data_IF_476906519566
#
_entry.id   IF_476906519566
#
_cell.length_a   1.000
_cell.length_b   1.000
_cell.length_c   1.000
_cell.angle_alpha   90.00
_cell.angle_beta   90.00
_cell.angle_gamma   90.00
#
_symmetry.space_group_name_H-M   'P 1'
#
loop_
_entity.id
_entity.type
_entity.pdbx_description
1 polymer ?
#
# COMPACT_ATOMS: atom_id res chain seq x y z
N UNK A 1 2.22 64.52 -43.23
CA UNK A 1 1.09 63.75 -43.87
C UNK A 1 2.00 62.90 -44.54
N UNK A 2 1.40 61.70 -44.06
CA UNK A 2 2.11 60.40 -44.25
C UNK A 2 1.42 58.94 -43.64
N UNK A 3 0.94 58.11 -43.76
CA UNK A 3 0.02 56.88 -43.81
C UNK A 3 0.34 56.12 -42.73
N UNK A 4 -0.94 55.53 -41.80
CA UNK A 4 -1.27 54.54 -41.14
C UNK A 4 -0.77 52.87 -41.73
N UNK A 5 -0.53 51.95 -41.01
CA UNK A 5 -1.00 50.99 -40.56
C UNK A 5 -0.87 50.18 -39.27
N UNK A 6 -1.24 49.94 -38.10
CA UNK A 6 -2.36 48.56 -37.91
C UNK A 6 -1.73 47.62 -37.20
N UNK A 7 -2.09 47.22 -36.26
CA UNK A 7 -1.67 45.83 -35.15
C UNK A 7 -0.40 45.98 -34.33
N UNK A 8 -0.53 45.08 -33.55
CA UNK A 8 -1.12 43.81 -32.81
C UNK A 8 -2.12 44.66 -30.91
N UNK A 9 -2.58 43.47 -30.79
CA UNK A 9 -3.59 43.61 -29.63
C UNK A 9 -2.95 42.74 -28.92
N UNK A 10 -1.84 42.62 -27.63
CA UNK A 10 -1.22 41.60 -26.63
C UNK A 10 -2.90 42.24 -25.25
N UNK A 11 -3.63 40.95 -25.43
CA UNK A 11 -4.56 41.13 -24.18
C UNK A 11 -4.13 40.29 -22.98
N UNK A 12 -3.86 41.17 -21.97
CA UNK A 12 -3.70 40.97 -20.52
C UNK A 12 -5.03 40.26 -19.94
N UNK A 13 -4.98 38.95 -20.24
CA UNK A 13 -6.41 38.14 -19.72
C UNK A 13 -6.15 38.04 -17.74
N UNK A 14 -6.74 39.08 -17.14
CA UNK A 14 -7.00 39.08 -15.82
C UNK A 14 -7.35 37.59 -15.46
N UNK A 15 -6.08 36.69 -14.85
CA UNK A 15 -6.43 35.66 -13.26
C UNK A 15 -8.01 35.86 -12.79
N UNK A 16 -8.77 35.51 -13.56
CA UNK A 16 -10.36 35.31 -12.65
C UNK A 16 -9.69 34.57 -11.71
N UNK A 17 -10.05 35.05 -10.52
CA UNK A 17 -10.05 34.41 -9.28
C UNK A 17 -11.43 32.94 -9.31
N UNK A 18 -11.39 31.99 -9.71
CA UNK A 18 -12.02 31.05 -10.07
C UNK A 18 -12.54 30.58 -8.18
N UNK A 19 -14.18 31.11 -8.04
CA UNK A 19 -14.96 31.18 -6.99
C UNK A 19 -14.86 29.90 -6.61
N UNK A 20 -15.22 29.27 -5.77
CA UNK A 20 -16.31 27.87 -5.40
C UNK A 20 -17.57 27.47 -6.48
N UNK A 21 -16.67 26.52 -7.68
CA UNK A 21 -17.83 25.95 -8.59
C UNK A 21 -18.16 24.86 -7.84
N UNK A 22 -19.17 24.15 -7.79
CA UNK A 22 -19.31 22.64 -7.22
C UNK A 22 -18.54 21.77 -8.09
N UNK A 23 -17.92 20.76 -7.79
CA UNK A 23 -17.90 19.25 -8.45
C UNK A 23 -17.96 18.36 -7.55
N UNK A 24 -18.86 17.44 -7.56
CA UNK A 24 -19.29 15.90 -7.32
C UNK A 24 -18.01 14.96 -6.99
N UNK A 25 -17.07 15.29 -7.71
CA UNK A 25 -16.22 14.52 -8.04
C UNK A 25 -14.56 14.09 -7.28
N UNK A 26 -14.51 13.12 -6.65
CA UNK A 26 -13.28 13.33 -5.44
C UNK A 26 -12.47 12.70 -6.69
N UNK A 27 -10.79 13.33 -6.48
CA UNK A 27 -9.98 13.24 -7.79
C UNK A 27 -8.78 12.70 -6.52
N UNK A 28 -8.44 11.26 -7.10
CA UNK A 28 -7.32 10.52 -6.27
C UNK A 28 -6.44 10.65 -7.55
N UNK A 29 -4.59 11.90 -6.43
CA UNK A 29 -3.52 11.32 -7.33
C UNK A 29 -2.41 10.69 -6.61
N UNK A 30 -2.18 9.32 -7.74
CA UNK A 30 -1.17 8.65 -6.68
C UNK A 30 0.46 8.78 -7.00
N UNK A 31 1.41 9.42 -6.82
CA UNK A 31 2.69 10.06 -6.90
C UNK A 31 3.80 8.34 -7.02
N UNK A 32 4.53 8.79 -7.64
CA UNK A 32 5.46 7.52 -7.77
C UNK A 32 4.77 5.99 -7.89
N UNK A 33 3.81 6.24 -8.96
CA UNK A 33 3.13 4.86 -9.31
C UNK A 33 3.52 3.97 -10.23
N UNK A 34 4.72 3.17 -9.32
CA UNK A 34 4.57 1.85 -9.48
C UNK A 34 4.19 0.56 -9.38
N UNK A 35 4.24 -0.47 -9.08
CA UNK A 35 4.06 -1.78 -9.15
C UNK A 35 2.73 -1.61 -8.29
N UNK A 36 3.14 -1.16 -7.06
CA UNK A 36 2.15 -1.20 -6.13
C UNK A 36 1.14 -0.38 -6.22
N UNK A 37 1.45 1.06 -6.24
CA UNK A 37 0.48 2.12 -6.67
C UNK A 37 -0.32 1.83 -7.53
N UNK A 38 0.04 1.04 -9.12
CA UNK A 38 -0.92 0.65 -9.86
C UNK A 38 -1.71 -0.49 -9.55
N UNK A 39 -1.10 -1.56 -8.57
CA UNK A 39 -2.14 -2.71 -7.73
C UNK A 39 -3.13 -1.96 -7.36
N UNK A 40 -2.65 -1.00 -6.12
CA UNK A 40 -3.94 -0.18 -6.03
C UNK A 40 -4.91 0.39 -6.31
N UNK A 41 -4.92 1.04 -7.39
CA UNK A 41 -5.49 1.98 -8.73
C UNK A 41 -6.48 0.77 -9.23
N UNK A 42 -5.70 -0.17 -9.72
CA UNK A 42 -6.53 -1.27 -10.39
C UNK A 42 -7.61 -1.61 -9.17
N UNK A 43 -7.60 -2.32 -7.81
CA UNK A 43 -8.18 -2.75 -7.31
C UNK A 43 -9.23 -1.41 -6.80
N UNK A 44 -9.21 -0.62 -7.12
CA UNK A 44 -10.17 0.61 -6.58
C UNK A 44 -11.29 0.66 -8.13
N UNK A 45 -10.41 0.71 -9.52
CA UNK A 45 -11.47 0.58 -10.56
C UNK A 45 -11.93 -0.59 -10.18
N UNK A 46 -11.75 -1.59 -10.59
CA UNK A 46 -12.25 -2.70 -10.97
C UNK A 46 -13.49 -2.64 -9.70
N UNK A 47 -13.21 -2.32 -8.62
CA UNK A 47 -14.16 -2.21 -7.93
C UNK A 47 -15.78 -1.23 -7.24
N UNK A 48 -14.64 -0.26 -8.63
CA UNK A 48 -15.77 0.97 -8.86
C UNK A 48 -16.71 0.47 -10.20
N UNK A 49 -16.08 -0.57 -10.67
CA UNK A 49 -17.21 -0.93 -11.89
C UNK A 49 -18.15 -2.25 -11.75
N UNK A 50 -17.64 -3.28 -10.47
CA UNK A 50 -18.39 -3.88 -9.28
C UNK A 50 -19.59 -3.00 -9.02
N UNK A 51 -19.37 -2.50 -8.41
CA UNK A 51 -20.59 -1.51 -7.54
C UNK A 51 -21.49 -1.00 -8.73
N UNK A 52 -21.23 -0.51 -9.88
CA UNK A 52 -22.34 0.14 -11.11
C UNK A 52 -22.87 -1.19 -11.78
N UNK A 53 -22.47 -2.86 -11.69
CA UNK A 53 -23.03 -3.67 -12.46
C UNK A 53 -24.65 -4.28 -11.85
N UNK A 54 -25.07 -4.73 -11.93
CA UNK A 54 -26.67 -5.18 -11.44
C UNK A 54 -26.08 -6.34 -11.00
N UNK A 55 -26.42 -6.11 -9.06
CA UNK A 55 -26.12 -7.38 -8.35
C UNK A 55 -26.74 -8.53 -8.28
N UNK A 56 -26.11 -9.51 -8.69
CA UNK A 56 -27.16 -10.85 -8.28
C UNK A 56 -27.25 -10.75 -7.22
N UNK A 57 -27.82 -11.99 -6.71
CA UNK A 57 -28.51 -12.56 -5.13
C UNK A 57 -27.31 -12.31 -3.98
N UNK A 58 -27.20 -11.42 -3.31
CA UNK A 58 -26.19 -11.65 -2.22
C UNK A 58 -25.88 -13.32 -1.59
N UNK A 59 -25.12 -13.89 -0.85
CA UNK A 59 -24.60 -15.12 0.04
C UNK A 59 -23.97 -13.90 1.62
N UNK A 60 -24.03 -14.55 2.84
CA UNK A 60 -23.41 -13.76 3.72
C UNK A 60 -21.96 -13.97 4.00
N UNK A 61 -21.16 -13.11 4.11
CA UNK A 61 -19.78 -13.44 5.02
C UNK A 61 -19.14 -13.45 6.17
N UNK A 62 -18.83 -14.51 6.57
CA UNK A 62 -18.51 -14.23 8.26
C UNK A 62 -17.25 -13.54 8.53
N UNK A 63 -17.36 -12.84 9.88
CA UNK A 63 -17.00 -11.64 10.65
C UNK A 63 -14.81 -11.80 10.82
N UNK A 64 -14.87 -11.02 11.37
CA UNK A 64 -14.30 -10.62 12.93
C UNK A 64 -13.50 -9.10 12.66
N UNK A 65 -14.00 -8.21 13.79
CA UNK A 65 -13.25 -6.87 14.33
C UNK A 65 -12.58 -6.04 13.59
N UNK A 66 -13.52 -5.59 12.37
CA UNK A 66 -13.32 -4.47 11.62
C UNK A 66 -14.49 -3.45 11.67
N UNK A 67 -14.29 -2.44 11.76
CA UNK A 67 -15.88 -1.42 11.26
C UNK A 67 -16.56 -1.83 10.46
N UNK A 68 -17.74 -2.42 10.65
CA UNK A 68 -18.16 -2.54 9.32
C UNK A 68 -18.31 -1.96 7.85
N UNK A 69 -18.28 -2.30 7.02
CA UNK A 69 -18.13 -1.30 6.55
C UNK A 69 -19.06 -0.64 5.38
N UNK A 70 -18.62 0.66 5.78
CA UNK A 70 -19.98 1.87 5.48
C UNK A 70 -19.17 2.47 4.70
N UNK A 71 -19.57 2.40 3.42
CA UNK A 71 -19.47 2.83 1.79
C UNK A 71 -19.09 4.68 2.28
N UNK A 72 -17.79 5.06 2.23
CA UNK A 72 -17.85 6.21 2.03
C UNK A 72 -19.09 7.07 1.78
N UNK A 73 -18.94 8.72 1.96
CA UNK A 73 -19.94 9.51 1.41
C UNK A 73 -20.00 9.86 0.04
N UNK A 74 -18.32 9.84 0.14
CA UNK A 74 -17.30 10.51 -1.32
C UNK A 74 -16.65 9.76 -2.00
N UNK A 75 -16.16 8.77 -2.84
CA UNK A 75 -15.93 8.07 -3.46
C UNK A 75 -14.89 8.73 -4.77
N UNK A 76 -13.73 8.10 -5.10
CA UNK A 76 -12.94 8.99 -5.92
C UNK A 76 -13.71 8.30 -7.34
N UNK A 77 -13.58 9.43 -7.99
CA UNK A 77 -14.12 9.13 -9.78
C UNK A 77 -13.17 9.42 -10.60
N UNK A 78 -12.15 10.04 -10.14
CA UNK A 78 -11.16 10.69 -11.52
C UNK A 78 -9.95 10.33 -10.79
N UNK A 79 -8.85 9.78 -11.28
CA UNK A 79 -7.39 9.30 -11.12
C UNK A 79 -6.39 10.04 -12.08
N UNK A 80 -5.48 10.12 -11.25
CA UNK A 80 -3.87 10.28 -11.47
C UNK A 80 -2.84 9.49 -11.55
N UNK A 81 -2.30 9.24 -12.45
CA UNK A 81 -1.12 8.19 -11.75
C UNK A 81 0.13 8.99 -12.46
N UNK A 82 1.06 9.70 -11.53
CA UNK A 82 2.31 9.97 -11.55
C UNK A 82 3.67 9.28 -11.44
N UNK A 83 4.68 9.17 -12.81
CA UNK A 83 5.43 9.06 -12.99
C UNK A 83 7.04 9.48 -12.84
N UNK A 84 8.23 9.07 -13.39
CA UNK A 84 9.20 9.45 -13.45
C UNK A 84 9.84 9.53 -14.62
N UNK A 85 9.49 8.87 -15.25
CA UNK A 85 9.91 8.19 -16.72
C UNK A 85 8.68 7.74 -17.66
N UNK A 86 9.17 8.15 -19.11
CA UNK A 86 8.21 7.92 -20.09
C UNK A 86 8.01 6.35 -20.15
N UNK A 87 9.08 5.58 -20.27
CA UNK A 87 8.87 3.90 -19.96
C UNK A 87 7.75 3.60 -19.16
N UNK A 88 8.16 4.41 -17.73
CA UNK A 88 6.99 3.74 -16.58
C UNK A 88 5.75 4.08 -16.75
N UNK A 89 5.23 5.39 -17.51
CA UNK A 89 4.17 5.74 -18.08
C UNK A 89 3.46 4.80 -18.69
N UNK A 90 4.55 4.00 -20.34
CA UNK A 90 3.76 3.26 -20.29
C UNK A 90 3.90 1.95 -20.00
N UNK A 91 4.27 1.52 -18.60
CA UNK A 91 4.26 0.46 -18.29
C UNK A 91 2.76 0.35 -17.00
N UNK A 92 2.21 1.61 -16.51
CA UNK A 92 0.90 2.14 -15.74
C UNK A 92 0.37 2.14 -16.85
N UNK A 93 0.08 2.51 -18.36
CA UNK A 93 -0.65 2.76 -19.04
C UNK A 93 -1.40 1.21 -19.59
N UNK A 94 -0.11 0.09 -20.12
CA UNK A 94 -0.39 -1.07 -20.04
C UNK A 94 -0.98 -1.86 -19.54
N UNK A 95 -0.55 -1.55 -17.84
CA UNK A 95 -1.10 -2.42 -17.00
C UNK A 95 -2.82 -1.99 -16.16
N UNK A 96 -2.95 -0.68 -16.98
CA UNK A 96 -4.31 -0.13 -16.10
C UNK A 96 -5.13 -0.08 -17.92
N UNK A 97 -4.75 -0.60 -18.67
CA UNK A 97 -5.05 -0.57 -19.97
C UNK A 97 -6.59 -0.37 -20.07
N UNK A 98 -7.78 -1.51 -19.16
CA UNK A 98 -9.22 -1.45 -19.19
C UNK A 98 -10.34 -0.14 -18.92
N UNK A 99 -9.05 0.65 -18.16
CA UNK A 99 -9.69 1.70 -17.14
C UNK A 99 -8.77 3.27 -18.01
N UNK A 100 -8.19 2.89 -19.09
CA UNK A 100 -7.63 4.43 -19.72
C UNK A 100 -8.94 5.74 -19.60
N UNK A 101 -9.94 5.33 -19.73
CA UNK A 101 -10.81 6.51 -19.41
C UNK A 101 -11.28 7.40 -18.13
N UNK A 102 -10.34 6.94 -16.94
CA UNK A 102 -10.64 7.30 -15.64
C UNK A 102 -9.09 7.27 -15.40
N UNK A 103 -8.47 7.22 -15.48
CA UNK A 103 -6.66 7.16 -15.38
C UNK A 103 -6.13 8.28 -16.19
N UNK A 104 -5.64 9.50 -15.79
CA UNK A 104 -4.76 10.36 -16.35
C UNK A 104 -3.25 9.80 -15.91
N UNK A 105 -2.19 9.26 -16.91
CA UNK A 105 -0.89 8.91 -16.36
C UNK A 105 -0.09 9.89 -16.80
N UNK A 106 0.59 10.70 -16.05
CA UNK A 106 1.58 11.66 -16.32
C UNK A 106 2.90 11.37 -15.50
N UNK A 107 3.82 12.32 -16.18
CA UNK A 107 5.25 12.30 -15.81
C UNK A 107 6.07 13.40 -15.62
N UNK A 108 6.56 13.70 -14.33
CA UNK A 108 7.61 14.93 -14.05
C UNK A 108 6.22 16.04 -13.39
N UNK A 109 4.95 16.01 -13.41
CA UNK A 109 3.95 17.07 -13.17
C UNK A 109 3.23 16.50 -11.81
N UNK A 110 4.59 16.62 -10.77
CA UNK A 110 3.68 15.59 -9.61
C UNK A 110 2.98 17.18 -8.73
N UNK A 111 3.45 18.44 -8.58
CA UNK A 111 2.68 19.71 -7.88
C UNK A 111 1.40 19.73 -8.77
N UNK A 112 1.27 19.50 -9.91
CA UNK A 112 0.35 19.74 -11.05
C UNK A 112 -0.85 19.23 -10.24
N UNK A 113 -0.28 17.62 -10.45
CA UNK A 113 -1.67 16.76 -10.40
C UNK A 113 -1.64 16.98 -8.70
N UNK A 114 -1.27 17.22 -7.61
CA UNK A 114 -1.29 17.13 -6.02
C UNK A 114 -2.35 18.42 -6.27
N UNK A 115 -2.16 19.51 -7.08
CA UNK A 115 -3.30 20.86 -6.60
C UNK A 115 -4.22 20.43 -7.41
N UNK A 116 -4.74 19.18 -8.32
CA UNK A 116 -6.10 18.46 -9.18
C UNK A 116 -6.49 17.87 -8.20
N UNK A 117 -6.07 17.39 -7.03
CA UNK A 117 -6.68 16.29 -6.61
C UNK A 117 -6.60 16.48 -5.07
N UNK A 118 -7.60 15.86 -4.03
CA UNK A 118 -8.00 15.82 -2.93
C UNK A 118 -7.48 14.42 -2.35
N UNK A 119 -7.30 13.57 -2.47
CA UNK A 119 -6.65 12.61 -2.09
C UNK A 119 -5.30 12.08 -2.83
N UNK A 120 -4.32 12.20 -1.85
CA UNK A 120 -2.95 11.68 -2.46
C UNK A 120 -2.14 10.68 -1.82
N UNK A 121 -1.69 9.61 -2.67
CA UNK A 121 -1.31 8.30 -2.54
C UNK A 121 -0.31 8.60 -2.40
N UNK A 122 1.33 8.46 -1.52
CA UNK A 122 2.39 8.83 -1.95
C UNK A 122 2.96 7.24 -2.12
N UNK A 123 3.11 6.58 -2.89
CA UNK A 123 3.86 5.19 -3.24
C UNK A 123 5.09 5.30 -3.74
N UNK A 124 6.23 5.87 -4.05
CA UNK A 124 7.68 6.05 -3.97
C UNK A 124 8.30 4.92 -3.42
N UNK A 125 9.63 4.51 -3.90
CA UNK A 125 10.33 4.23 -2.98
C UNK A 125 11.14 5.00 -1.89
N UNK A 126 11.60 4.79 -0.84
CA UNK A 126 11.71 5.80 0.55
C UNK A 126 13.03 6.51 0.32
N UNK A 127 13.64 6.34 -0.60
CA UNK A 127 15.05 6.88 -1.11
C UNK A 127 14.64 8.21 -2.46
N UNK A 128 13.18 8.18 -2.53
CA UNK A 128 12.84 9.57 -3.66
C UNK A 128 11.52 10.33 -2.71
N UNK A 129 11.15 9.32 -1.71
CA UNK A 129 10.35 10.67 -0.46
C UNK A 129 11.01 12.06 -0.52
N UNK A 130 11.90 12.04 0.16
CA UNK A 130 12.36 13.76 0.03
C UNK A 130 12.57 14.79 -1.02
N UNK A 131 12.93 13.96 -2.35
CA UNK A 131 13.12 14.79 -3.50
C UNK A 131 11.41 15.11 -4.09
N UNK A 132 10.56 14.25 -3.69
CA UNK A 132 8.86 14.25 -4.37
C UNK A 132 8.41 15.29 -3.63
N UNK A 133 8.63 15.38 -2.08
CA UNK A 133 8.21 16.64 -1.20
C UNK A 133 8.55 17.81 -0.72
N UNK A 134 9.96 17.94 -1.02
CA UNK A 134 10.67 19.35 -1.27
C UNK A 134 10.42 20.13 -3.15
N UNK A 135 10.11 19.30 -3.71
CA UNK A 135 9.62 19.91 -5.06
C UNK A 135 8.54 21.15 -4.33
N UNK A 136 9.32 22.37 -5.16
CA UNK A 136 8.70 24.16 -5.42
C UNK A 136 7.25 23.79 -5.60
N UNK A 137 6.50 24.25 -4.03
CA UNK A 137 4.94 24.28 -4.13
C UNK A 137 4.17 23.28 -3.97
N UNK A 138 4.90 22.06 -3.76
CA UNK A 138 4.19 20.87 -3.20
C UNK A 138 3.32 20.91 -1.84
N UNK A 139 4.56 21.66 -0.99
CA UNK A 139 3.88 22.05 0.57
C UNK A 139 2.23 23.03 0.05
N UNK A 140 2.47 23.95 -0.74
CA UNK A 140 0.82 25.04 -1.13
C UNK A 140 0.26 23.91 -1.61
N UNK A 141 0.57 22.79 -2.44
CA UNK A 141 -0.55 22.01 -2.98
C UNK A 141 -0.83 20.98 -2.47
N UNK A 142 -0.36 20.95 -1.17
CA UNK A 142 -0.94 19.84 -0.47
C UNK A 142 -2.16 20.02 0.85
N UNK A 143 -2.17 21.46 0.96
CA UNK A 143 -2.65 22.24 2.24
C UNK A 143 -4.45 21.93 2.19
N UNK A 144 -4.67 21.56 3.09
CA UNK A 144 -6.41 21.03 2.91
C UNK A 144 -6.50 19.59 2.71
N UNK A 145 -5.35 19.00 2.48
CA UNK A 145 -5.37 17.19 1.34
C UNK A 145 -5.16 16.02 2.41
N UNK A 146 -5.62 14.87 1.88
CA UNK A 146 -5.29 13.83 2.56
C UNK A 146 -4.10 13.31 1.85
N UNK A 147 -3.21 13.17 2.81
CA UNK A 147 -1.60 12.29 1.70
C UNK A 147 -1.85 11.09 2.56
N UNK A 148 -2.18 9.80 1.97
CA UNK A 148 -1.29 8.46 2.54
C UNK A 148 -0.54 7.78 1.80
N UNK A 149 0.37 8.21 2.98
CA UNK A 149 2.02 6.76 2.67
C UNK A 149 1.82 5.82 2.79
N UNK A 150 2.17 5.07 1.89
CA UNK A 150 2.63 3.58 1.73
C UNK A 150 4.19 3.32 1.57
N UNK A 151 5.28 4.12 1.90
CA UNK A 151 6.40 4.51 1.72
C UNK A 151 7.01 3.60 3.14
N UNK A 152 7.16 2.39 2.86
CA UNK A 152 7.93 1.21 3.39
C UNK A 152 9.12 2.28 4.42
N UNK A 153 9.27 2.26 5.69
CA UNK A 153 9.81 2.87 7.17
C UNK A 153 9.95 4.60 7.16
N UNK A 154 9.47 5.31 6.37
CA UNK A 154 9.37 6.34 6.50
C UNK A 154 7.78 6.78 7.26
N UNK A 155 8.75 7.65 8.65
CA UNK A 155 7.54 8.10 9.46
C UNK A 155 6.84 9.40 8.98
N UNK A 156 5.54 9.59 10.10
CA UNK A 156 4.67 10.88 9.69
C UNK A 156 5.56 11.96 10.02
N UNK A 157 6.30 11.71 11.20
CA UNK A 157 7.63 12.99 10.99
C UNK A 157 8.55 13.35 10.70
N UNK A 158 8.59 12.06 9.85
CA UNK A 158 9.85 12.66 8.81
C UNK A 158 9.31 13.51 7.68
N UNK A 159 7.83 12.71 7.20
CA UNK A 159 7.36 13.38 6.29
C UNK A 159 6.95 14.75 6.30
N UNK A 160 6.35 15.14 7.52
CA UNK A 160 6.08 16.36 8.11
C UNK A 160 7.29 17.58 7.98
N UNK A 161 8.83 16.78 8.62
CA UNK A 161 9.70 17.54 8.43
C UNK A 161 10.32 17.97 6.62
N UNK A 162 9.81 16.78 6.31
CA UNK A 162 10.38 16.97 4.39
C UNK A 162 9.43 18.52 4.19
N UNK A 163 8.32 18.31 4.38
CA UNK A 163 7.30 19.21 4.23
C UNK A 163 7.33 20.59 4.04
N UNK A 164 8.20 20.87 5.84
CA UNK A 164 7.88 22.06 6.95
C UNK A 164 9.17 22.26 7.44
N UNK A 165 9.97 21.66 7.05
CA UNK A 165 11.33 21.69 8.10
C UNK A 165 11.36 21.05 9.27
N UNK A 166 10.40 21.36 10.06
CA UNK A 166 9.87 20.81 11.64
C UNK A 166 8.77 19.64 11.64
N UNK A 167 8.46 19.20 12.72
CA UNK A 167 7.24 18.37 12.84
C UNK A 167 6.42 19.85 13.41
N UNK A 168 5.42 19.97 12.75
CA UNK A 168 4.29 20.84 13.44
C UNK A 168 3.77 20.00 14.78
N UNK A 169 3.35 21.34 15.76
CA UNK A 169 3.03 20.81 17.30
C UNK A 169 1.65 21.00 17.46
N UNK A 170 0.81 21.70 16.40
CA UNK A 170 -1.00 21.70 16.13
C UNK A 170 -1.53 20.74 15.47
N UNK A 171 -2.97 20.29 15.69
CA UNK A 171 -3.23 20.04 14.73
C UNK A 171 -3.26 20.18 13.13
N UNK A 172 -3.47 19.20 12.07
CA UNK A 172 -3.83 19.80 10.64
C UNK A 172 -4.26 20.22 10.26
N UNK A 173 -5.93 20.38 11.11
CA UNK A 173 -7.34 20.99 10.96
C UNK A 173 -7.36 22.44 11.22
N UNK A 174 -6.62 22.77 12.36
CA UNK A 174 -6.26 23.98 12.85
C UNK A 174 -4.88 25.33 11.97
N UNK A 175 -4.22 24.36 11.43
CA UNK A 175 -3.18 25.20 10.70
C UNK A 175 -3.17 24.92 8.88
N UNK A 176 -4.17 23.87 8.58
CA UNK A 176 -4.79 23.59 7.02
C UNK A 176 -4.16 22.67 6.60
N UNK A 177 -2.54 22.63 7.49
CA UNK A 177 -1.42 21.74 6.59
C UNK A 177 -2.11 20.17 6.15
N UNK A 178 -2.01 19.13 5.32
CA UNK A 178 -1.92 18.40 4.95
C UNK A 178 -2.58 17.35 5.98
N UNK A 179 -3.47 16.28 5.68
CA UNK A 179 -3.58 15.12 6.69
C UNK A 179 -2.71 14.15 6.09
N UNK A 180 -1.75 13.26 7.08
CA UNK A 180 -0.92 12.24 6.76
C UNK A 180 -1.55 10.98 7.55
N UNK A 181 -1.92 10.16 6.23
CA UNK A 181 -2.02 9.08 7.40
C UNK A 181 -0.74 7.74 6.29
N UNK A 182 -0.69 7.26 7.15
CA UNK A 182 0.64 5.88 6.91
C UNK A 182 -0.40 4.74 7.10
N UNK A 183 -0.40 4.14 6.16
CA UNK A 183 -0.47 2.56 5.10
C UNK A 183 0.47 1.51 4.45
N UNK A 184 0.52 0.17 5.17
CA UNK A 184 1.37 -0.22 4.90
C UNK A 184 0.60 -1.63 3.79
N UNK A 185 0.44 -1.28 2.78
CA UNK A 185 0.01 -2.72 2.35
C UNK A 185 1.13 -3.59 1.38
N UNK A 186 0.96 -4.66 1.13
CA UNK A 186 1.90 -5.55 0.24
C UNK A 186 1.96 -6.01 -0.93
N UNK A 187 2.90 -7.37 -1.60
CA UNK A 187 2.38 -7.26 -2.99
C UNK A 187 1.46 -8.43 -3.27
N UNK A 188 0.72 -9.03 -2.53
CA UNK A 188 -0.49 -9.54 -2.76
C UNK A 188 -1.70 -8.44 -3.09
N UNK A 189 -1.72 -7.14 -2.97
CA UNK A 189 -2.20 -6.13 -3.31
C UNK A 189 -2.73 -6.20 -5.43
N UNK A 190 -1.95 -6.89 -6.00
CA UNK A 190 -1.54 -7.30 -7.14
C UNK A 190 -2.97 -8.44 -7.67
N UNK A 191 -3.28 -9.19 -6.48
CA UNK A 191 -3.94 -9.64 -6.37
C UNK A 191 -5.78 -10.07 -5.67
N UNK A 192 -5.61 -8.77 -4.82
CA UNK A 192 -6.81 -8.53 -4.10
C UNK A 192 -6.99 -8.80 -2.81
N UNK A 193 -5.09 -9.66 -2.33
CA UNK A 193 -5.17 -10.57 -1.08
C UNK A 193 -4.26 -9.55 -0.08
N UNK A 194 -4.30 -8.21 -0.20
CA UNK A 194 -3.08 -7.91 0.93
C UNK A 194 -3.51 -7.90 1.98
N UNK A 195 -2.66 -7.73 2.82
CA UNK A 195 -2.97 -7.46 4.58
C UNK A 195 -1.89 -6.09 4.66
N UNK A 196 -3.08 -5.18 4.96
CA UNK A 196 -3.00 -3.48 4.76
C UNK A 196 -3.01 -2.91 6.46
N UNK A 197 -1.70 -2.36 7.04
CA UNK A 197 -1.88 -2.20 8.43
C UNK A 197 -1.60 -0.40 8.30
N UNK A 198 -2.75 -0.09 9.05
CA UNK A 198 -2.97 1.70 9.10
C UNK A 198 -2.42 2.54 10.31
N UNK A 199 -1.60 3.08 10.39
CA UNK A 199 -0.99 3.65 11.82
C UNK A 199 -2.01 4.40 12.18
N UNK A 200 -2.73 4.36 13.56
CA UNK A 200 -3.73 4.83 14.25
C UNK A 200 -3.52 4.73 15.92
N UNK A 201 -3.00 5.71 16.63
CA UNK A 201 -2.84 5.77 17.82
C UNK A 201 -3.60 6.21 19.19
N UNK A 202 -4.60 6.56 18.47
CA UNK A 202 -6.10 6.60 19.05
C UNK A 202 -7.40 6.49 17.95
N UNK A 203 -8.23 6.18 18.55
CA UNK A 203 -9.31 6.15 17.66
C UNK A 203 -10.06 7.44 16.79
N UNK A 204 -9.88 8.72 17.75
CA UNK A 204 -10.14 9.44 17.20
C UNK A 204 -8.90 10.56 16.64
N UNK A 205 -7.61 10.00 16.12
CA UNK A 205 -7.03 10.23 15.88
C UNK A 205 -7.25 10.76 14.19
N UNK A 206 -8.33 10.47 13.32
CA UNK A 206 -8.61 10.59 12.27
C UNK A 206 -9.97 10.78 12.52
N UNK A 207 -10.42 11.85 11.28
CA UNK A 207 -11.92 11.67 10.82
C UNK A 207 -12.60 10.88 10.52
N UNK A 208 -13.96 10.64 11.05
CA UNK A 208 -14.62 9.24 10.61
C UNK A 208 -14.59 9.01 9.04
N UNK A 209 -15.15 10.18 8.25
CA UNK A 209 -15.07 10.22 6.87
C UNK A 209 -13.62 9.86 6.34
N UNK A 210 -12.31 10.11 6.86
CA UNK A 210 -11.16 9.94 6.38
C UNK A 210 -10.75 8.66 6.70
N UNK A 211 -11.03 7.81 8.13
CA UNK A 211 -10.98 6.78 8.12
C UNK A 211 -12.02 5.63 7.45
N UNK A 212 -13.16 6.00 7.05
CA UNK A 212 -14.06 5.45 6.24
C UNK A 212 -13.10 5.15 4.67
N UNK A 213 -13.34 6.37 4.57
CA UNK A 213 -12.26 6.36 2.81
C UNK A 213 -11.42 5.56 2.82
N UNK A 214 -10.25 5.41 3.85
CA UNK A 214 -9.01 5.13 3.80
C UNK A 214 -9.34 3.53 3.83
N UNK A 215 -10.16 2.96 4.73
CA UNK A 215 -10.74 1.59 5.19
C UNK A 215 -10.90 0.99 3.27
N UNK A 216 -11.97 2.18 3.12
CA UNK A 216 -12.21 1.35 1.68
C UNK A 216 -11.60 1.00 0.51
N UNK A 217 -10.71 1.94 0.50
CA UNK A 217 -9.42 2.21 -0.56
C UNK A 217 -8.74 0.98 -0.57
N UNK A 218 -8.49 0.55 0.58
CA UNK A 218 -7.43 -0.72 0.79
C UNK A 218 -8.32 -1.96 1.00
N UNK A 219 -9.22 -1.69 1.41
CA UNK A 219 -10.58 -3.12 1.39
C UNK A 219 -10.47 -3.65 -0.04
N UNK A 220 -10.08 -2.93 -1.29
CA UNK A 220 -10.50 -2.97 -2.79
C UNK A 220 -9.24 -3.91 -2.75
N UNK A 221 -8.29 -3.92 -2.27
CA UNK A 221 -7.06 -4.86 -2.50
C UNK A 221 -6.32 -5.53 -1.34
N UNK A 222 -7.54 -6.16 -0.83
CA UNK A 222 -7.70 -7.08 0.60
C UNK A 222 -8.21 -6.56 2.00
N UNK A 223 -7.54 -7.17 3.04
CA UNK A 223 -7.81 -6.80 4.29
C UNK A 223 -7.10 -5.70 4.96
N UNK A 224 -7.73 -5.25 6.19
CA UNK A 224 -6.90 -3.83 6.25
C UNK A 224 -7.14 -3.88 8.07
N UNK A 225 -5.82 -4.02 8.96
CA UNK A 225 -5.99 -3.16 10.46
C UNK A 225 -5.72 -2.17 10.71
N UNK A 226 -6.08 -1.46 11.79
CA UNK A 226 -5.62 -0.24 12.58
C UNK A 226 -5.02 -1.13 13.70
N UNK A 227 -3.51 -0.04 14.07
CA UNK A 227 -2.41 -0.31 14.53
C UNK A 227 -1.91 0.77 15.13
N UNK A 228 -1.35 0.55 16.55
CA UNK A 228 -0.58 2.01 17.02
C UNK A 228 0.82 2.23 16.21
N UNK A 229 0.95 3.67 15.34
CA UNK A 229 2.47 3.43 14.85
C UNK A 229 4.09 2.72 15.01
N UNK A 230 3.91 2.36 16.39
CA UNK A 230 4.88 2.15 17.08
C UNK A 230 4.99 0.69 16.56
N UNK A 231 4.11 -0.05 16.85
CA UNK A 231 3.50 -1.19 15.66
C UNK A 231 4.34 -1.33 14.01
N UNK A 232 4.18 -0.48 13.53
CA UNK A 232 4.67 -0.12 12.03
C UNK A 232 5.78 -0.91 11.59
N UNK A 233 7.08 -0.87 12.53
CA UNK A 233 7.96 -1.93 11.64
C UNK A 233 8.13 -3.47 12.09
N UNK A 234 7.42 -3.68 12.82
CA UNK A 234 7.17 -5.32 12.77
C UNK A 234 5.71 -5.93 12.17
N UNK A 235 4.77 -4.60 11.96
CA UNK A 235 4.20 -4.47 10.36
C UNK A 235 4.78 -4.79 8.81
N UNK A 236 6.27 -4.10 8.88
CA UNK A 236 7.04 -3.94 7.94
C UNK A 236 7.21 -5.06 7.60
N UNK A 237 7.99 -6.17 9.07
CA UNK A 237 8.44 -7.23 8.70
C UNK A 237 7.77 -8.05 8.40
N UNK A 238 6.16 -8.92 8.91
CA UNK A 238 5.32 -9.32 8.87
C UNK A 238 4.63 -9.40 7.71
N UNK A 239 4.12 -8.03 7.10
CA UNK A 239 2.97 -8.13 6.00
C UNK A 239 3.95 -7.20 4.97
N UNK A 240 4.57 -6.53 4.81
CA UNK A 240 5.58 -5.88 3.72
C UNK A 240 6.29 -7.18 3.26
N UNK A 241 7.30 -7.68 4.29
CA UNK A 241 8.33 -8.93 3.82
C UNK A 241 7.65 -10.69 3.64
N UNK A 242 6.79 -10.51 4.41
CA UNK A 242 6.09 -11.99 4.56
C UNK A 242 5.84 -12.74 3.55
N UNK A 243 5.64 -12.11 2.31
CA UNK A 243 5.18 -12.97 0.95
C UNK A 243 6.61 -13.28 0.42
N UNK A 244 7.66 -12.49 0.62
CA UNK A 244 8.95 -13.22 0.33
C UNK A 244 9.71 -14.38 1.61
N UNK A 245 9.13 -14.21 2.39
CA UNK A 245 9.73 -15.18 3.53
C UNK A 245 8.59 -16.28 3.18
N UNK A 246 7.54 -16.37 2.88
CA UNK A 246 6.42 -17.26 2.77
C UNK A 246 7.10 -18.07 1.24
N UNK A 247 7.18 -17.60 0.57
CA UNK A 247 7.73 -17.76 -1.18
C UNK A 247 8.55 -18.39 -0.97
N UNK A 248 10.13 -18.93 -0.19
CA UNK A 248 11.08 -18.95 0.49
C UNK A 248 10.55 -20.46 0.77
N UNK A 249 9.44 -20.98 2.14
CA UNK A 249 8.83 -21.97 2.37
C UNK A 249 8.26 -22.42 1.39
N UNK A 250 7.93 -21.46 0.51
CA UNK A 250 6.46 -22.78 -0.46
C UNK A 250 7.87 -23.02 -1.69
N UNK A 251 8.75 -22.44 -2.19
CA UNK A 251 9.76 -22.89 -3.11
C UNK A 251 10.60 -24.51 -2.24
N UNK A 252 11.04 -24.07 -0.89
CA UNK A 252 11.29 -25.88 -0.30
C UNK A 252 10.55 -26.53 -0.17
N UNK A 253 9.43 -26.29 -0.16
CA UNK A 253 8.58 -27.64 -0.21
C UNK A 253 8.41 -27.95 -1.36
N UNK A 254 8.23 -27.24 -2.56
CA UNK A 254 8.04 -27.98 -4.47
C UNK A 254 9.57 -28.87 -4.69
N UNK A 255 10.67 -28.31 -3.80
CA UNK A 255 11.91 -28.76 -3.81
C UNK A 255 11.76 -30.35 -2.97
N UNK A 256 11.30 -30.26 -2.22
CA UNK A 256 11.55 -31.83 -1.77
C UNK A 256 10.30 -32.40 -1.82
N UNK A 257 9.17 -32.05 -2.44
CA UNK A 257 8.59 -32.58 -3.39
C UNK A 257 8.81 -33.62 -5.12
N UNK A 258 9.60 -32.38 -5.35
CA UNK A 258 10.35 -32.72 -7.11
C UNK A 258 11.24 -33.73 -6.53
N UNK A 259 11.87 -33.88 -5.44
CA UNK A 259 13.06 -35.05 -4.82
C UNK A 259 12.04 -36.16 -4.50
N UNK A 260 10.88 -36.49 -4.18
CA UNK A 260 10.30 -37.60 -4.28
C UNK A 260 9.30 -37.90 -5.60
N UNK A 261 9.59 -37.04 -6.94
CA UNK A 261 9.68 -38.01 -8.31
C UNK A 261 8.06 -36.95 -8.70
N UNK A 262 7.70 -35.81 -7.47
CA UNK A 262 6.56 -34.99 -8.50
C UNK A 262 7.09 -33.94 -9.51
N UNK A 263 6.55 -34.28 -10.61
CA UNK A 263 6.50 -32.77 -11.91
C UNK A 263 6.46 -31.61 -11.07
N UNK A 264 7.47 -30.57 -11.53
CA UNK A 264 7.82 -29.70 -11.04
C UNK A 264 6.49 -28.59 -10.80
N UNK A 265 5.77 -28.92 -12.80
CA UNK A 265 4.79 -27.72 -12.43
C UNK A 265 3.83 -28.35 -11.40
N UNK A 266 3.19 -29.50 -11.60
CA UNK A 266 2.36 -30.20 -10.34
C UNK A 266 2.60 -30.06 -9.00
N UNK A 267 4.08 -30.06 -8.75
CA UNK A 267 4.71 -29.79 -6.88
C UNK A 267 4.15 -28.08 -6.64
N UNK A 268 4.40 -27.47 -7.73
CA UNK A 268 4.01 -26.03 -7.43
C UNK A 268 2.66 -25.68 -7.45
N UNK A 269 2.01 -25.80 -8.23
CA UNK A 269 -0.08 -25.66 -7.89
C UNK A 269 -0.41 -26.39 -6.31
N UNK A 270 0.35 -27.59 -6.35
CA UNK A 270 -0.22 -28.27 -5.15
C UNK A 270 0.37 -27.13 -4.07
N UNK A 271 1.27 -27.63 -3.41
CA UNK A 271 2.38 -26.61 -2.66
C UNK A 271 1.42 -25.25 -2.65
N UNK A 272 1.21 -24.60 -3.15
CA UNK A 272 0.88 -23.30 -3.50
C UNK A 272 -0.93 -23.03 -2.77
N UNK A 273 -1.61 -24.11 -3.28
CA UNK A 273 -2.86 -24.18 -2.93
C UNK A 273 -3.05 -25.00 -1.69
N UNK A 274 -2.20 -26.02 -0.93
CA UNK A 274 -2.01 -26.33 0.80
C UNK A 274 -1.65 -25.22 1.30
N UNK A 275 -0.49 -24.17 1.06
CA UNK A 275 -0.29 -22.99 1.26
C UNK A 275 -1.39 -22.01 1.83
N UNK A 276 -2.27 -21.62 0.77
CA UNK A 276 -3.32 -21.40 0.68
C UNK A 276 -4.22 -21.66 1.14
N UNK A 277 -4.83 -22.76 1.58
CA UNK A 277 -5.76 -23.74 1.94
C UNK A 277 -5.75 -23.53 3.54
N UNK A 278 -4.61 -23.87 4.39
CA UNK A 278 -3.99 -23.80 5.61
C UNK A 278 -3.77 -22.32 6.17
N UNK A 279 -3.69 -21.08 5.28
CA UNK A 279 -3.84 -20.05 5.91
C UNK A 279 -5.40 -19.79 6.03
N UNK A 280 -5.89 -19.85 4.90
CA UNK A 280 -7.13 -20.03 5.13
C UNK A 280 -8.59 -20.44 5.93
N UNK A 281 -7.80 -21.70 6.53
CA UNK A 281 -8.45 -22.30 7.77
C UNK A 281 -8.38 -21.22 9.03
N UNK A 282 -6.98 -21.06 9.35
CA UNK A 282 -6.58 -20.06 10.42
C UNK A 282 -7.23 -18.70 10.28
N UNK A 283 -7.35 -17.93 9.41
CA UNK A 283 -8.35 -16.71 8.89
C UNK A 283 -9.71 -16.90 9.68
N UNK A 284 -10.03 -18.09 9.00
CA UNK A 284 -11.49 -18.58 10.08
C UNK A 284 -11.73 -18.84 11.64
N UNK A 285 -10.42 -18.61 11.98
CA UNK A 285 -10.60 -19.04 13.35
C UNK A 285 -10.04 -20.41 14.13
N UNK A 286 -9.59 -21.28 13.12
CA UNK A 286 -8.74 -22.39 13.32
C UNK A 286 -7.40 -21.75 14.03
N UNK A 287 -7.13 -22.75 15.52
CA UNK A 287 -5.82 -22.17 15.95
C UNK A 287 -4.70 -22.31 15.50
N UNK A 288 -3.30 -22.62 15.12
CA UNK A 288 -2.39 -22.89 13.99
C UNK A 288 -1.73 -24.39 15.20
N UNK A 289 -1.72 -24.11 16.31
CA UNK A 289 -1.47 -25.46 16.64
C UNK A 289 -2.82 -26.45 16.72
N UNK A 290 -3.75 -26.03 16.71
CA UNK A 290 -5.05 -27.23 16.70
C UNK A 290 -4.89 -27.58 15.26
N UNK A 291 -4.50 -26.75 14.16
CA UNK A 291 -5.01 -27.13 12.99
C UNK A 291 -3.57 -28.37 12.94
N UNK A 292 -2.51 -27.94 13.48
CA UNK A 292 -1.36 -29.24 13.35
C UNK A 292 -1.60 -30.13 13.97
N UNK A 293 -1.96 -30.36 15.26
CA UNK A 293 -2.83 -31.34 16.01
C UNK A 293 -3.97 -32.26 15.08
N UNK A 294 -4.67 -31.68 14.36
CA UNK A 294 -5.89 -32.27 13.66
C UNK A 294 -5.44 -32.99 12.24
N UNK A 295 -4.53 -32.35 11.56
CA UNK A 295 -3.47 -32.90 10.66
C UNK A 295 -2.62 -34.15 10.76
N UNK A 296 -1.73 -34.36 12.52
CA UNK A 296 -1.09 -34.95 12.54
C UNK A 296 -1.62 -36.13 13.05
N UNK A 297 -1.97 -37.37 11.69
CA UNK A 297 -2.38 -38.58 12.75
C UNK A 297 -1.41 -39.41 13.26
N UNK A 298 -1.46 -40.11 14.02
CA UNK A 298 -0.73 -41.01 15.13
C UNK A 298 -0.01 -41.93 13.89
N UNK A 299 1.40 -41.73 13.83
CA UNK A 299 2.18 -43.19 12.94
C UNK A 299 2.35 -42.32 11.43
N UNK A 300 1.46 -40.87 11.00
CA UNK A 300 1.32 -40.48 9.83
C UNK A 300 2.63 -40.42 9.34
N UNK A 301 2.63 -39.81 7.84
CA UNK A 301 3.71 -39.14 7.43
C UNK A 301 3.58 -37.41 7.84
N UNK A 302 2.29 -37.06 8.38
CA UNK A 302 2.38 -35.57 8.91
C UNK A 302 3.08 -35.72 10.38
N UNK A 303 3.67 -36.78 10.87
CA UNK A 303 4.01 -36.34 12.41
C UNK A 303 5.67 -36.59 11.92
N UNK A 304 5.65 -37.46 10.86
CA UNK A 304 7.20 -37.51 10.51
C UNK A 304 7.70 -36.42 9.93
N UNK A 305 6.82 -35.72 8.76
CA UNK A 305 7.41 -34.41 8.61
C UNK A 305 7.39 -32.81 9.20
N UNK A 306 6.72 -33.28 10.57
CA UNK A 306 6.84 -32.39 11.90
C UNK A 306 7.76 -32.81 12.84
N UNK A 307 8.26 -33.47 12.87
CA UNK A 307 9.37 -33.85 13.56
C UNK A 307 10.93 -33.47 13.07
N UNK A 308 10.87 -33.46 11.59
CA UNK A 308 12.17 -33.02 10.65
C UNK A 308 12.18 -31.16 10.92
N UNK A 309 11.27 -30.77 10.69
CA UNK A 309 10.71 -29.23 10.72
C UNK A 309 11.60 -28.66 12.23
N UNK A 310 10.78 -29.77 13.68
CA UNK A 310 11.29 -29.26 14.60
C UNK A 310 12.79 -29.56 15.07
N UNK A 311 13.61 -30.61 14.40
CA UNK A 311 14.76 -31.08 14.78
C UNK A 311 15.42 -29.15 13.65
N UNK A 312 14.98 -29.03 12.50
CA UNK A 312 15.62 -27.87 11.64
C UNK A 312 15.11 -26.75 12.78
N UNK A 313 14.65 -26.39 13.76
CA UNK A 313 14.45 -25.08 14.35
C UNK A 313 13.34 -24.49 14.14
N UNK A 314 12.68 -24.66 13.07
CA UNK A 314 12.10 -23.77 11.54
C UNK A 314 11.30 -22.59 12.53
N UNK A 315 10.77 -22.96 13.93
CA UNK A 315 10.06 -21.90 14.60
C UNK A 315 10.82 -20.97 14.77
N UNK A 316 11.89 -21.10 15.84
CA UNK A 316 13.14 -20.34 15.89
C UNK A 316 13.56 -19.14 14.90
N UNK A 317 13.46 -19.99 13.55
CA UNK A 317 14.68 -19.33 12.34
C UNK A 317 13.42 -18.24 12.03
N UNK A 318 12.08 -18.42 11.79
CA UNK A 318 11.52 -17.85 10.91
C UNK A 318 10.91 -16.77 12.08
N UNK A 319 11.00 -16.63 13.25
CA UNK A 319 10.72 -15.75 14.43
C UNK A 319 11.95 -14.33 14.34
N UNK A 320 13.09 -15.51 13.83
CA UNK A 320 14.41 -14.66 13.77
C UNK A 320 14.34 -13.53 12.49
N UNK A 321 13.78 -14.77 11.98
CA UNK A 321 13.68 -13.77 10.68
C UNK A 321 13.22 -12.39 10.57
N UNK A 322 11.86 -12.55 10.95
CA UNK A 322 10.91 -11.17 11.49
C UNK A 322 11.38 -10.12 12.11
N UNK A 323 12.08 -11.10 13.36
CA UNK A 323 12.71 -9.57 14.38
C UNK A 323 13.67 -8.76 13.75
N UNK A 324 14.77 -9.36 12.82
CA UNK A 324 15.70 -8.99 12.06
C UNK A 324 15.14 -7.94 11.31
N UNK A 325 13.86 -8.41 10.11
CA UNK A 325 13.66 -7.43 9.60
C UNK A 325 12.79 -6.43 10.15
N UNK A 326 12.39 -6.10 11.33
CA UNK A 326 12.03 -5.29 11.95
C UNK A 326 12.71 -4.40 12.18
N UNK A 327 14.31 -4.76 12.76
CA UNK A 327 14.98 -4.01 13.13
C UNK A 327 15.75 -3.49 11.74
N UNK A 328 15.52 -4.01 10.60
CA UNK A 328 16.13 -3.19 8.92
C UNK A 328 14.87 -1.97 8.60
N UNK A 329 13.62 -2.60 9.01
CA UNK A 329 12.69 -1.63 8.55
C UNK A 329 12.73 -0.94 9.27
N UNK A 330 13.11 -0.27 10.97
CA UNK A 330 12.94 0.82 11.18
C UNK A 330 14.07 1.41 10.76
N UNK A 331 15.26 1.35 10.44
CA UNK A 331 16.36 2.12 9.80
C UNK A 331 15.99 2.39 7.92
N UNK A 332 14.99 2.31 7.34
CA UNK A 332 15.00 2.23 5.79
C UNK A 332 14.42 3.81 5.74
N UNK A 333 13.48 4.72 6.22
CA UNK A 333 13.51 6.02 6.31
C UNK A 333 14.58 6.89 6.67
N UNK A 334 15.88 6.57 7.37
CA UNK A 334 16.41 7.40 7.89
C UNK A 334 17.93 7.32 6.64
N UNK A 335 17.65 6.73 5.73
CA UNK A 335 18.45 6.88 4.45
C UNK A 335 19.74 6.44 4.47
N UNK A 336 19.77 5.19 5.58
CA UNK A 336 21.03 4.57 5.85
C UNK A 336 21.08 3.38 5.00
N UNK A 337 22.47 3.43 4.24
CA UNK A 337 23.28 2.31 3.95
C UNK A 337 23.29 0.75 3.75
N UNK A 338 23.19 0.07 3.75
CA UNK A 338 24.17 -1.51 4.17
C UNK A 338 22.82 -1.47 5.54
N UNK A 339 22.05 -1.49 5.69
CA UNK A 339 20.88 -1.65 7.02
C UNK A 339 20.70 -2.91 7.35
N UNK A 340 21.32 -4.20 6.78
CA UNK A 340 21.13 -5.68 6.52
C UNK A 340 22.52 -6.17 7.03
N UNK A 341 23.43 -5.01 6.97
CA UNK A 341 24.57 -5.54 7.41
C UNK A 341 25.42 -5.22 8.80
N UNK A 342 24.22 -5.27 9.69
CA UNK A 342 24.69 -4.82 10.88
C UNK A 342 24.83 -5.82 12.06
N UNK A 343 25.10 -7.23 11.27
CA UNK A 343 24.92 -8.47 11.94
C UNK A 343 26.80 -8.87 12.56
N UNK A 344 27.46 -8.18 11.89
CA UNK A 344 28.76 -8.20 11.95
C UNK A 344 30.00 -7.54 13.25
N UNK A 345 29.25 -6.27 14.30
CA UNK A 345 29.74 -6.13 14.84
C UNK A 345 29.61 -6.34 16.37
N UNK A 346 29.38 -7.73 16.36
CA UNK A 346 28.98 -8.28 17.67
C UNK A 346 29.62 -9.45 17.82
N UNK A 347 31.00 -10.35 17.91
CA UNK A 347 31.55 -11.34 17.84
C UNK A 347 32.82 -11.00 17.83
N UNK A 348 33.54 -10.26 18.85
CA UNK A 348 35.55 -10.09 19.08
C UNK A 348 35.18 -10.74 20.47
#
# INVERSE_FOLDING_TARGET
MSLVPLTRNDSYTSVKMIGHHGHDHLTLCVLGCGSLGTAILSGILSSLEELEAPKPLQTPHSGTSTPSETIPQRLPSRFIACVRRPDSAKKVKAALWEHTSSVSVVWEHNVTSVQQSEVILLACKPSHVEGILKEPGMTKALHGKLLISICAGVTVEQIERHLHGAVPDRDPEEDGRCRIVRALPNAASLIRESMTVVAMDHPSALPPATMQLVTWIFRRIGDVVFLPTSTMNASTALCGSGPAFFALVLEAAIDGAVAMGLPRAEAQRMAAQTMKGAAGLVLNGEHPAILRDKVGTPGGCSIGGLLVLEEGAVRGTVSRAVREAATVASRLGEGAHGVNGTRLNGFE
#
